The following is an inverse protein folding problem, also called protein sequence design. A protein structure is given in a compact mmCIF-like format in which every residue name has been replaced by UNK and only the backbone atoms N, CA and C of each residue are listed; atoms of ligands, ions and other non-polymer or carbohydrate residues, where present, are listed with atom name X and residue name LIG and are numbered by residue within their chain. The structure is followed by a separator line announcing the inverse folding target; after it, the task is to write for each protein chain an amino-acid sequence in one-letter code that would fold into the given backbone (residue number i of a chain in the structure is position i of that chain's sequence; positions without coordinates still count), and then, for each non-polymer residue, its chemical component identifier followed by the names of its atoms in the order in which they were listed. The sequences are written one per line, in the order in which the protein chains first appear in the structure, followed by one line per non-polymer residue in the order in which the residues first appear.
data_IF_109110128862
#
_entry.id   IF_109110128862
#
_cell.length_a   1.000
_cell.length_b   1.000
_cell.length_c   1.000
_cell.angle_alpha   90.00
_cell.angle_beta   90.00
_cell.angle_gamma   90.00
#
_symmetry.space_group_name_H-M   'P 1'
#
loop_
_entity.id
_entity.type
_entity.pdbx_description
1 polymer ?
#
# COMPACT_ATOMS: atom_id res chain seq x y z
N UNK A 1 -3.20 -8.78 10.34
CA UNK A 1 -4.90 -7.54 11.17
C UNK A 1 -5.60 -6.78 10.28
N UNK A 2 -6.39 -6.45 10.40
CA UNK A 2 -6.87 -5.78 8.88
C UNK A 2 -6.75 -4.47 9.38
N UNK A 3 -6.31 -3.81 7.75
CA UNK A 3 -6.17 -2.18 7.71
C UNK A 3 -7.21 -1.23 8.80
N UNK A 4 -5.77 -0.75 9.76
CA UNK A 4 -6.49 0.21 10.42
C UNK A 4 -5.85 1.63 11.25
N UNK A 5 -6.70 2.78 11.87
CA UNK A 5 -5.68 3.90 12.09
C UNK A 5 -4.32 3.46 12.95
N UNK A 6 -4.24 2.67 13.39
CA UNK A 6 -2.73 2.36 13.88
C UNK A 6 -1.38 2.73 13.19
N UNK A 7 -1.87 2.12 12.06
CA UNK A 7 -0.78 1.88 11.51
C UNK A 7 -0.56 3.44 10.67
N UNK A 8 -0.97 4.13 10.69
CA UNK A 8 -0.89 5.68 10.26
C UNK A 8 0.27 5.89 11.27
N UNK A 9 0.11 5.88 12.88
CA UNK A 9 1.08 6.26 13.72
C UNK A 9 2.61 5.39 13.44
N UNK A 10 2.33 3.98 13.32
CA UNK A 10 3.33 3.23 12.85
C UNK A 10 4.27 3.74 11.63
N UNK A 11 3.20 4.18 10.65
CA UNK A 11 4.38 4.54 9.72
C UNK A 11 5.00 6.19 9.58
N UNK A 12 4.70 7.10 11.28
CA UNK A 12 5.35 8.37 11.35
C UNK A 12 7.17 7.87 11.82
N UNK A 13 7.71 9.01 10.72
CA UNK A 13 9.33 8.97 10.49
C UNK A 13 9.85 10.54 10.88
N UNK A 14 8.61 11.02 11.31
CA UNK A 14 8.85 12.32 11.84
C UNK A 14 9.31 13.60 10.66
N UNK A 15 9.82 13.74 9.89
CA UNK A 15 10.02 14.70 9.07
C UNK A 15 9.39 15.82 9.01
N UNK A 16 8.12 15.60 8.06
CA UNK A 16 6.56 16.11 7.90
C UNK A 16 5.61 15.17 8.47
N UNK A 17 5.47 15.71 9.64
CA UNK A 17 4.25 15.14 10.20
C UNK A 17 2.79 14.91 9.92
N UNK A 18 2.41 16.25 9.57
CA UNK A 18 1.13 16.46 8.82
C UNK A 18 0.91 15.77 7.27
N UNK A 19 2.41 16.01 6.58
CA UNK A 19 2.58 15.09 5.09
C UNK A 19 1.99 13.93 5.72
N UNK A 20 3.19 13.23 6.47
CA UNK A 20 2.85 11.97 6.77
C UNK A 20 1.25 11.76 7.27
N UNK A 21 0.53 12.10 7.88
CA UNK A 21 -0.54 11.78 8.30
C UNK A 21 -1.89 11.97 7.47
N UNK A 22 -1.34 12.98 6.25
CA UNK A 22 -2.04 12.85 5.21
C UNK A 22 -2.07 11.42 4.16
N UNK A 23 -0.72 11.43 4.03
CA UNK A 23 -0.45 10.51 2.89
C UNK A 23 -0.88 9.00 3.69
N UNK A 24 -0.42 8.70 5.04
CA UNK A 24 -1.00 7.68 5.11
C UNK A 24 -2.78 7.27 5.55
N UNK A 25 -3.28 8.28 5.55
CA UNK A 25 -4.43 8.03 5.67
C UNK A 25 -4.91 8.01 4.36
N UNK A 26 -4.44 8.67 3.29
CA UNK A 26 -4.89 7.78 1.73
C UNK A 26 -4.60 6.71 1.63
N UNK A 27 -3.22 6.33 1.58
CA UNK A 27 -3.20 4.95 1.90
C UNK A 27 -4.11 4.21 2.54
N UNK A 28 -4.18 4.36 3.54
CA UNK A 28 -5.16 3.60 4.56
C UNK A 28 -6.42 3.15 3.76
N UNK A 29 -7.13 4.67 3.51
CA UNK A 29 -8.28 3.73 2.54
C UNK A 29 -8.19 3.02 1.43
N UNK A 30 -6.97 3.24 0.60
CA UNK A 30 -7.60 2.07 -0.59
C UNK A 30 -7.00 1.07 0.15
N UNK A 31 -6.02 1.03 1.13
CA UNK A 31 -6.16 -0.78 1.76
C UNK A 31 -7.11 -1.14 2.09
N UNK A 32 -8.05 -0.24 2.66
CA UNK A 32 -9.53 -1.09 3.62
C UNK A 32 -9.96 -1.19 2.33
N UNK A 33 -10.38 -0.57 1.49
CA UNK A 33 -10.95 -1.23 -0.30
C UNK A 33 -10.83 -2.49 -0.83
N UNK A 34 -9.42 -1.81 -1.02
CA UNK A 34 -8.83 -3.83 -1.08
C UNK A 34 -9.04 -4.94 -0.66
N UNK A 35 -8.70 -4.45 0.71
CA UNK A 35 -9.06 -5.42 1.90
C UNK A 35 -10.34 -5.88 1.63
N UNK A 36 -11.51 -5.14 1.71
CA UNK A 36 -13.00 -5.57 1.58
C UNK A 36 -13.20 -6.22 0.24
N UNK A 37 -12.76 -5.80 -0.87
CA UNK A 37 -13.05 -6.29 -2.39
C UNK A 37 -12.51 -7.52 -2.78
N UNK A 38 -11.16 -7.64 -2.16
CA UNK A 38 -10.50 -9.11 -2.33
C UNK A 38 -10.72 -10.26 -1.12
N UNK A 39 -12.42 -9.84 -0.22
CA UNK A 39 -12.90 -11.23 0.76
C UNK A 39 -11.82 -11.44 1.93
N UNK A 40 -11.34 -10.40 2.21
CA UNK A 40 -9.95 -10.76 3.31
C UNK A 40 -10.33 -11.17 4.58
N UNK A 41 -11.11 -10.91 4.73
CA UNK A 41 -11.95 -11.18 6.30
C UNK A 41 -12.19 -12.89 6.32
N UNK A 42 -12.95 -13.05 5.18
CA UNK A 42 -13.12 -14.94 4.85
C UNK A 42 -11.88 -15.58 4.42
N UNK A 43 -10.95 -14.86 4.38
CA UNK A 43 -9.87 -16.48 4.39
C UNK A 43 -8.55 -16.54 5.66
N UNK A 44 -8.45 -17.58 5.29
CA UNK A 44 -7.39 -18.12 6.65
C UNK A 44 -6.42 -16.84 7.25
N UNK A 45 -6.35 -17.21 8.18
CA UNK A 45 -5.36 -16.58 9.34
C UNK A 45 -3.83 -16.26 8.78
N UNK A 46 -2.69 -17.02 8.22
CA UNK A 46 -1.77 -16.73 7.22
C UNK A 46 -2.11 -16.10 5.99
N UNK A 47 -3.23 -16.27 5.49
CA UNK A 47 -3.58 -15.48 4.55
C UNK A 47 -3.97 -13.67 4.99
N UNK A 48 -4.53 -13.81 5.86
CA UNK A 48 -4.87 -12.64 6.44
C UNK A 48 -3.22 -12.15 6.96
N UNK A 49 -2.51 -12.90 7.37
CA UNK A 49 -1.30 -12.49 7.87
C UNK A 49 -0.15 -11.86 7.15
N UNK A 50 -0.58 -12.50 5.91
CA UNK A 50 0.73 -11.99 4.65
C UNK A 50 0.36 -10.99 4.15
N UNK A 51 -0.88 -10.62 3.66
CA UNK A 51 -1.74 -9.48 3.61
C UNK A 51 -1.70 -8.06 4.10
N UNK A 52 -1.66 -8.13 5.61
CA UNK A 52 -1.43 -7.55 6.52
C UNK A 52 -0.26 -7.18 6.36
N UNK A 53 0.89 -7.63 6.70
CA UNK A 53 2.53 -7.54 6.83
C UNK A 53 2.87 -6.58 5.44
N UNK A 54 2.29 -7.17 4.59
CA UNK A 54 2.92 -6.98 3.13
C UNK A 54 2.13 -5.14 2.82
N UNK A 55 1.28 -5.32 3.49
CA UNK A 55 0.31 -3.74 3.32
C UNK A 55 0.74 -3.00 4.04
N UNK A 56 1.32 -3.23 5.01
CA UNK A 56 1.55 -2.58 6.33
C UNK A 56 3.39 -2.22 5.85
N UNK A 57 3.94 -3.20 5.30
CA UNK A 57 5.30 -2.42 5.16
C UNK A 57 5.28 -1.47 3.92
N UNK A 58 4.24 -2.22 2.79
CA UNK A 58 4.31 -1.01 2.01
C UNK A 58 3.51 0.00 2.28
N UNK A 59 2.82 0.52 3.11
CA UNK A 59 2.18 2.02 3.37
C UNK A 59 3.32 2.63 4.16
N UNK A 60 4.42 1.86 5.01
CA UNK A 60 5.83 2.35 5.44
C UNK A 60 6.24 2.91 4.39
N UNK A 61 6.48 2.16 3.12
CA UNK A 61 7.41 2.50 2.25
C UNK A 61 7.45 4.05 1.84
N UNK A 62 6.06 3.90 1.10
CA UNK A 62 5.06 5.09 0.35
C UNK A 62 5.31 6.56 1.84
N UNK A 63 4.98 5.82 2.91
CA UNK A 63 5.25 7.33 3.40
C UNK A 63 6.32 8.05 3.73
N UNK A 64 7.16 7.34 3.78
CA UNK A 64 8.38 7.67 4.01
C UNK A 64 9.14 8.26 2.27
N UNK A 65 8.82 7.94 1.39
CA UNK A 65 9.30 8.13 0.18
C UNK A 65 8.19 9.39 0.05
N UNK A 66 6.97 9.20 0.28
CA UNK A 66 6.09 10.56 -0.12
C UNK A 66 6.70 12.22 0.85
N UNK A 67 7.69 11.58 1.99
CA UNK A 67 8.39 12.59 2.72
C UNK A 67 9.78 13.17 2.29
N UNK A 68 10.04 12.50 1.60
CA UNK A 68 11.59 12.84 0.55
C UNK A 68 11.50 13.77 -0.78
N UNK A 69 12.48 14.56 -0.24
CA UNK A 69 12.54 15.82 -1.33
C UNK A 69 12.61 16.14 -2.68
N UNK A 70 12.74 14.51 -2.99
CA UNK A 70 12.62 14.30 -4.39
C UNK A 70 11.04 14.12 -4.92
N UNK A 71 10.04 13.53 -3.70
CA UNK A 71 8.85 13.05 -4.02
C UNK A 71 7.70 14.14 -3.00
N UNK A 72 8.27 15.50 -2.23
CA UNK A 72 7.58 15.96 -1.92
C UNK A 72 6.22 16.61 -2.64
N UNK A 73 6.18 16.79 -3.59
CA UNK A 73 5.10 17.35 -4.45
C UNK A 73 3.79 16.21 -5.02
N UNK A 74 4.22 15.10 -4.96
CA UNK A 74 3.37 13.76 -5.39
C UNK A 74 2.62 13.56 -4.45
N UNK A 75 1.50 13.19 -5.06
CA UNK A 75 0.23 12.74 -4.36
C UNK A 75 0.26 11.05 -3.94
N UNK A 76 -0.66 10.56 -3.03
CA UNK A 76 -0.89 9.22 -3.04
C UNK A 76 -1.01 8.41 -4.04
N UNK A 77 -1.94 8.84 -5.43
CA UNK A 77 -2.09 8.06 -6.07
C UNK A 77 -0.57 8.07 -6.79
N UNK A 78 0.19 8.97 -6.83
CA UNK A 78 1.30 8.79 -8.01
C UNK A 78 2.32 7.95 -7.24
N UNK A 79 2.70 8.10 -6.06
CA UNK A 79 3.63 7.37 -5.17
C UNK A 79 3.81 5.93 -5.06
N UNK A 80 2.01 5.57 -4.82
CA UNK A 80 1.33 3.75 -5.32
C UNK A 80 1.47 3.80 -6.61
N UNK A 81 1.11 4.03 -7.31
CA UNK A 81 1.53 3.59 -9.10
C UNK A 81 2.96 3.71 -9.28
N UNK A 82 3.68 4.40 -8.77
CA UNK A 82 5.26 4.17 -9.33
C UNK A 82 6.04 3.36 -8.23
N UNK A 83 5.66 3.08 -6.71
CA UNK A 83 6.01 1.90 -6.54
C UNK A 83 5.60 -0.02 -6.87
N UNK A 84 4.35 0.19 -7.33
CA UNK A 84 3.91 -1.17 -7.57
C UNK A 84 3.55 -1.56 -8.80
N UNK A 85 4.08 -2.63 -9.43
CA UNK A 85 3.77 -3.01 -11.03
C UNK A 85 3.06 -4.34 -11.29
N UNK A 86 2.80 -4.40 -12.53
CA UNK A 86 2.25 -5.84 -12.59
C UNK A 86 3.30 -7.23 -12.11
N UNK A 87 4.65 -6.85 -11.98
CA UNK A 87 5.74 -7.84 -11.41
C UNK A 87 5.81 -8.30 -10.26
N UNK A 88 5.78 -6.54 -9.86
CA UNK A 88 6.79 -6.42 -8.52
C UNK A 88 6.04 -5.07 -7.81
N UNK A 89 6.55 -5.41 -6.30
CA UNK A 89 6.48 -4.05 -5.75
C UNK A 89 8.15 -3.07 -5.53
N UNK A 90 8.17 -2.32 -4.40
CA UNK A 90 9.23 -1.86 -4.22
C UNK A 90 10.28 -3.00 -3.11
N UNK A 91 11.37 -2.67 -2.89
CA UNK A 91 12.79 -3.60 -2.41
C UNK A 91 12.65 -2.93 -1.07
N UNK A 92 12.07 -3.59 0.07
CA UNK A 92 12.20 -3.53 0.80
C UNK A 92 12.94 -4.33 2.13
N UNK A 93 12.57 -5.87 1.51
CA UNK A 93 13.48 -6.98 2.18
C UNK A 93 14.77 -7.28 1.69
N UNK A 94 15.78 -6.98 1.92
CA UNK A 94 16.77 -6.66 1.18
C UNK A 94 17.52 -7.93 1.16
N UNK A 95 17.12 -9.05 2.18
CA UNK A 95 17.95 -9.77 3.11
C UNK A 95 17.57 -11.30 3.03
N UNK A 96 15.62 -10.87 2.69
CA UNK A 96 14.96 -11.92 3.06
C UNK A 96 14.00 -11.88 1.81
N UNK A 97 13.94 -13.21 0.81
CA UNK A 97 13.40 -13.05 -0.40
C UNK A 97 11.88 -13.64 -0.14
N UNK A 98 12.05 -14.74 1.08
CA UNK A 98 10.63 -14.89 1.00
C UNK A 98 9.90 -13.89 1.82
N UNK A 99 10.15 -12.85 2.39
CA UNK A 99 9.09 -11.57 2.69
C UNK A 99 8.72 -10.89 1.82
N UNK A 100 10.32 -10.39 0.73
CA UNK A 100 10.14 -9.99 -0.08
C UNK A 100 8.89 -10.89 -1.48
N UNK A 101 9.13 -12.08 -1.42
CA UNK A 101 8.12 -12.74 -2.58
C UNK A 101 6.57 -12.48 -2.07
N UNK A 102 6.07 -12.72 -0.66
CA UNK A 102 4.92 -12.04 -0.27
C UNK A 102 4.60 -10.80 -0.27
N UNK A 103 5.54 -9.97 -0.53
CA UNK A 103 4.97 -8.19 -0.65
C UNK A 103 5.04 -8.33 -2.11
N UNK A 104 5.95 -8.74 -3.04
CA UNK A 104 5.59 -8.82 -4.19
C UNK A 104 4.09 -9.21 -4.83
N UNK A 105 3.89 -10.36 -4.25
CA UNK A 105 2.84 -10.90 -4.57
C UNK A 105 1.20 -10.02 -4.32
N UNK A 106 1.72 -9.04 -3.31
CA UNK A 106 0.64 -8.64 -2.89
C UNK A 106 0.55 -7.12 -3.18
N UNK A 107 1.86 -6.85 -3.99
CA UNK A 107 2.06 -5.68 -4.71
C UNK A 107 0.98 -5.59 -5.81
N UNK A 108 0.98 -6.78 -6.41
CA UNK A 108 0.70 -7.37 -8.14
C UNK A 108 -0.71 -7.39 -7.61
N UNK A 109 -1.41 -7.88 -7.11
CA UNK A 109 -3.04 -7.88 -6.74
C UNK A 109 -3.63 -6.62 -6.42
N UNK A 110 -3.20 -5.91 -5.74
CA UNK A 110 -3.28 -4.66 -5.53
C UNK A 110 -2.87 -3.44 -6.47
N UNK A 111 -2.05 -3.76 -7.17
CA UNK A 111 -1.99 -3.18 -8.86
C UNK A 111 -3.06 -3.65 -9.79
N UNK A 112 -3.30 -4.77 -9.73
CA UNK A 112 -4.77 -5.25 -10.56
C UNK A 112 -5.86 -4.83 -10.03
N UNK A 113 -6.22 -4.93 -9.06
CA UNK A 113 -7.45 -3.98 -8.22
C UNK A 113 -7.59 -2.49 -8.31
N UNK A 114 -6.52 -1.98 -8.66
CA UNK A 114 -6.65 -0.43 -9.05
C UNK A 114 -6.70 -0.20 -10.75
N UNK A 115 -6.14 -0.88 -11.73
CA UNK A 115 -6.30 -1.08 -12.63
C UNK A 115 -7.76 -1.27 -13.15
N UNK A 116 -8.58 -2.26 -12.54
CA UNK A 116 -9.61 -2.36 -12.85
C UNK A 116 -10.46 -1.71 -12.31
N UNK A 117 -10.60 -0.90 -10.92
CA UNK A 117 -11.30 0.48 -10.30
C UNK A 117 -11.36 1.41 -11.49
N UNK A 118 -9.64 2.04 -11.75
CA UNK A 118 -9.75 3.03 -12.71
C UNK A 118 -10.36 2.86 -13.91
N UNK A 119 -10.63 1.57 -14.64
CA UNK A 119 -11.43 1.48 -15.93
C UNK A 119 -12.54 1.54 -15.62
N UNK A 120 -12.97 1.28 -14.74
CA UNK A 120 -14.73 1.70 -14.36
C UNK A 120 -15.21 3.27 -14.27
N UNK A 121 -14.10 4.19 -13.92
CA UNK A 121 -14.37 5.44 -13.88
C UNK A 121 -14.72 6.40 -15.53
N UNK A 122 -13.81 5.56 -16.39
CA UNK A 122 -13.70 6.25 -17.63
C UNK A 122 -15.02 5.70 -18.38
N UNK A 123 -15.99 4.65 -17.95
CA UNK A 123 -17.33 4.31 -18.43
C UNK A 123 -18.67 5.08 -18.44
N UNK A 124 -18.22 6.07 -17.27
CA UNK A 124 -19.11 6.96 -17.65
C UNK A 124 -18.85 8.74 -17.55
N UNK A 125 -18.78 8.48 -18.74
CA UNK A 125 -18.33 9.80 -19.16
C UNK A 125 -19.39 9.90 -20.92
#
# INVERSE_FOLDING_TARGET
MKPNNKWIKDWRCGINPEREERLGNEFLKVFIDFWVKSDLENKSKSTKNRYSSALHALGGYLVKQGVSEENEMLSADELLSDSISQGEGPLIYYSDEDWQNELDMVSRKLYKYLKANKNQSSSVS
#
